data_IF_621156324636
#
_entry.id   IF_621156324636
#
_cell.length_a   1.000
_cell.length_b   1.000
_cell.length_c   1.000
_cell.angle_alpha   90.00
_cell.angle_beta   90.00
_cell.angle_gamma   90.00
#
_symmetry.space_group_name_H-M   'P 1'
#
loop_
_entity.id
_entity.type
_entity.pdbx_description
1 polymer ?
#
# COMPACT_ATOMS: atom_id res chain seq x y z
N UNK A 1 -28.39 59.87 -59.58
CA UNK A 1 -30.07 60.05 -59.30
C UNK A 1 -29.29 60.12 -57.68
N UNK A 2 -29.60 61.45 -56.91
CA UNK A 2 -31.04 62.14 -56.41
C UNK A 2 -31.89 60.93 -55.59
N UNK A 3 -32.30 61.29 -54.02
CA UNK A 3 -32.44 62.80 -53.61
C UNK A 3 -32.22 61.92 -51.63
N UNK A 4 -32.26 62.51 -50.72
CA UNK A 4 -31.47 64.27 -50.61
C UNK A 4 -31.55 64.59 -49.26
N UNK A 5 -30.78 65.36 -48.62
CA UNK A 5 -30.52 66.04 -47.50
C UNK A 5 -30.95 65.61 -45.96
N UNK A 6 -30.59 66.29 -44.38
CA UNK A 6 -29.56 68.05 -44.45
C UNK A 6 -29.39 67.75 -42.90
N UNK A 7 -28.32 68.56 -42.20
CA UNK A 7 -28.20 69.42 -40.87
C UNK A 7 -28.33 68.38 -39.48
N UNK A 8 -28.01 68.31 -38.40
CA UNK A 8 -26.69 69.61 -37.90
C UNK A 8 -27.16 70.42 -37.66
N UNK A 9 -27.45 70.36 -35.74
CA UNK A 9 -27.50 71.87 -35.02
C UNK A 9 -26.97 71.35 -33.97
N UNK A 10 -27.24 71.97 -32.56
CA UNK A 10 -25.95 72.13 -31.51
C UNK A 10 -27.04 72.97 -30.29
N UNK A 11 -26.59 73.08 -28.86
CA UNK A 11 -26.37 73.30 -28.02
C UNK A 11 -27.46 72.94 -26.84
N UNK A 12 -27.34 73.62 -25.73
CA UNK A 12 -27.17 73.56 -24.28
C UNK A 12 -28.27 74.41 -22.73
N UNK A 13 -27.70 73.82 -22.11
CA UNK A 13 -27.87 74.28 -20.50
C UNK A 13 -29.92 74.59 -20.64
N UNK A 14 -30.38 74.23 -19.23
CA UNK A 14 -30.00 74.72 -18.05
C UNK A 14 -30.60 74.27 -17.11
N UNK A 15 -31.00 74.26 -15.97
CA UNK A 15 -30.51 74.64 -14.50
C UNK A 15 -30.59 73.65 -13.30
N UNK A 16 -30.09 73.87 -12.11
CA UNK A 16 -29.94 74.94 -11.00
C UNK A 16 -31.18 75.13 -10.33
N UNK A 17 -31.27 74.80 -9.12
CA UNK A 17 -31.09 74.69 -7.75
C UNK A 17 -31.53 73.56 -6.89
N UNK A 18 -31.20 72.84 -5.43
CA UNK A 18 -31.17 74.00 -4.08
C UNK A 18 -30.12 72.80 -3.05
N UNK A 19 -29.50 73.35 -2.24
CA UNK A 19 -28.71 72.65 -1.53
C UNK A 19 -29.45 71.56 -0.12
N UNK A 20 -28.74 70.71 0.48
CA UNK A 20 -27.69 71.51 2.03
C UNK A 20 -27.42 70.07 3.03
N UNK A 21 -26.90 70.63 3.81
CA UNK A 21 -25.99 70.03 4.67
C UNK A 21 -25.23 69.03 4.94
N UNK A 22 -23.88 69.00 5.44
CA UNK A 22 -22.48 67.68 6.12
C UNK A 22 -23.21 67.28 7.11
N UNK A 23 -22.45 65.75 6.78
CA UNK A 23 -22.23 65.19 7.85
C UNK A 23 -20.61 64.47 8.77
N UNK A 24 -20.16 64.95 9.40
CA UNK A 24 -18.90 64.77 9.71
C UNK A 24 -18.43 63.50 10.14
N UNK A 25 -18.76 62.55 9.69
CA UNK A 25 -18.44 60.78 10.23
C UNK A 25 -17.19 59.91 9.70
N UNK A 26 -17.04 60.24 8.54
CA UNK A 26 -16.42 59.39 7.68
C UNK A 26 -14.94 59.79 7.78
N UNK A 27 -14.16 60.43 8.56
CA UNK A 27 -12.80 61.07 8.56
C UNK A 27 -11.71 60.28 9.68
N UNK A 28 -12.71 59.72 10.73
CA UNK A 28 -12.43 59.61 11.83
C UNK A 28 -11.74 58.01 11.80
N UNK A 29 -12.02 57.59 10.91
CA UNK A 29 -11.95 56.15 10.86
C UNK A 29 -10.60 55.57 10.05
N UNK A 30 -10.31 56.61 8.76
CA UNK A 30 -9.03 56.51 8.22
C UNK A 30 -7.73 57.02 9.07
N UNK A 31 -7.60 57.85 9.74
CA UNK A 31 -6.58 58.59 10.81
C UNK A 31 -6.54 57.89 11.85
N UNK A 32 -7.41 56.99 12.24
CA UNK A 32 -7.24 56.01 13.34
C UNK A 32 -6.49 54.86 12.33
N UNK A 33 -6.19 54.32 11.73
CA UNK A 33 -5.59 53.38 10.75
C UNK A 33 -3.97 54.36 10.43
N UNK A 34 -3.78 55.35 10.03
CA UNK A 34 -2.54 56.34 9.35
C UNK A 34 -1.85 56.36 10.39
N UNK A 35 -2.41 56.51 12.08
CA UNK A 35 -1.60 57.19 12.86
C UNK A 35 -0.63 55.96 13.24
N UNK A 36 -1.03 54.63 13.04
CA UNK A 36 -0.22 53.70 13.85
C UNK A 36 0.78 53.34 12.63
N UNK A 37 1.21 53.95 11.83
CA UNK A 37 1.86 53.59 10.65
C UNK A 37 2.82 54.92 10.02
N UNK A 38 3.31 55.66 11.09
CA UNK A 38 4.58 57.04 11.11
C UNK A 38 5.44 57.28 12.24
N UNK A 39 6.12 55.75 12.91
CA UNK A 39 7.00 55.80 13.87
C UNK A 39 7.05 54.29 13.81
N UNK A 40 7.14 53.59 12.34
CA UNK A 40 8.65 52.62 11.94
C UNK A 40 9.95 53.78 11.04
N UNK A 41 10.48 53.64 12.09
CA UNK A 41 11.99 53.82 11.33
C UNK A 41 11.94 53.28 9.78
N UNK A 42 12.12 53.45 8.66
CA UNK A 42 13.06 52.67 7.21
C UNK A 42 14.22 51.27 7.60
N UNK A 43 14.73 51.61 8.81
CA UNK A 43 15.27 50.65 9.48
C UNK A 43 14.85 49.44 10.02
N UNK A 44 13.59 49.91 10.92
CA UNK A 44 12.95 48.92 11.33
C UNK A 44 12.33 47.86 10.42
N UNK A 45 11.56 48.70 9.77
CA UNK A 45 11.48 47.74 8.33
C UNK A 45 11.95 46.84 7.75
N UNK A 46 13.20 46.97 7.40
CA UNK A 46 14.67 46.68 6.78
C UNK A 46 14.73 45.27 7.98
N UNK A 47 15.27 45.58 9.20
CA UNK A 47 14.83 44.56 10.31
C UNK A 47 14.04 43.51 10.12
N UNK A 48 12.70 44.07 10.21
CA UNK A 48 11.31 43.00 10.17
C UNK A 48 11.55 42.11 8.92
N UNK A 49 11.81 42.78 7.60
CA UNK A 49 11.82 42.05 6.27
C UNK A 49 13.38 41.08 6.54
N UNK A 50 14.15 41.53 7.01
CA UNK A 50 15.46 40.63 7.16
C UNK A 50 15.10 39.08 8.10
N UNK A 51 14.71 40.00 9.26
CA UNK A 51 14.04 38.84 10.15
C UNK A 51 13.01 37.97 9.76
N UNK A 52 11.94 38.34 9.32
CA UNK A 52 11.03 37.46 8.41
C UNK A 52 11.35 36.24 7.35
N UNK A 53 12.77 37.15 6.59
CA UNK A 53 13.59 36.19 5.95
C UNK A 53 14.45 34.94 6.19
N UNK A 54 15.00 35.46 7.63
CA UNK A 54 15.56 34.19 8.14
C UNK A 54 15.11 33.27 9.05
N UNK A 55 13.95 33.73 9.44
CA UNK A 55 12.62 32.69 9.85
C UNK A 55 11.98 32.21 9.67
N UNK A 56 11.77 32.70 7.97
CA UNK A 56 11.14 31.67 6.77
C UNK A 56 12.31 30.74 6.37
N UNK A 57 13.85 30.89 6.06
CA UNK A 57 14.64 30.31 5.57
C UNK A 57 14.90 29.07 6.69
N UNK A 58 15.16 29.32 8.20
CA UNK A 58 14.87 28.83 9.58
C UNK A 58 13.78 27.57 9.45
N UNK A 59 12.47 27.62 9.35
CA UNK A 59 11.20 26.98 9.10
C UNK A 59 11.61 26.11 7.90
N UNK A 60 11.99 26.91 6.79
CA UNK A 60 12.42 25.66 5.71
C UNK A 60 13.60 24.24 5.67
N UNK A 61 14.28 24.63 7.04
CA UNK A 61 15.48 23.82 7.10
C UNK A 61 15.40 23.05 8.18
N UNK A 62 14.02 23.17 9.17
CA UNK A 62 13.52 22.35 10.08
C UNK A 62 12.69 21.68 9.01
N UNK A 63 11.75 21.58 8.24
CA UNK A 63 10.92 21.18 7.34
C UNK A 63 11.05 20.56 6.75
N UNK A 64 12.01 20.62 6.09
CA UNK A 64 13.02 19.74 5.23
C UNK A 64 13.59 18.64 6.10
N UNK A 65 14.38 18.76 7.14
CA UNK A 65 14.42 17.50 8.05
C UNK A 65 13.40 16.91 8.87
N UNK A 66 12.09 17.25 9.20
CA UNK A 66 11.05 16.69 9.25
C UNK A 66 10.45 16.12 8.07
N UNK A 67 10.38 16.43 7.12
CA UNK A 67 9.92 15.19 5.72
C UNK A 67 10.90 14.10 5.69
N UNK A 68 12.49 14.34 5.88
CA UNK A 68 12.97 13.16 5.89
C UNK A 68 13.36 12.45 6.80
N UNK A 69 12.72 12.42 7.87
CA UNK A 69 12.96 12.00 8.84
C UNK A 69 11.07 10.89 8.74
N UNK A 70 9.90 11.55 8.45
CA UNK A 70 8.83 11.00 8.47
C UNK A 70 9.01 9.93 7.05
N UNK A 71 9.98 10.70 5.69
CA UNK A 71 9.99 9.49 5.00
C UNK A 71 10.81 8.74 5.13
N UNK A 72 11.69 8.64 6.16
CA UNK A 72 12.80 7.35 6.39
C UNK A 72 12.14 6.47 6.54
N UNK A 73 10.95 6.67 8.03
CA UNK A 73 10.21 6.27 9.10
C UNK A 73 9.33 5.56 8.22
N UNK A 74 8.59 6.07 7.34
CA UNK A 74 7.63 5.39 6.20
C UNK A 74 8.02 4.48 5.75
N UNK A 75 9.24 4.77 5.02
CA UNK A 75 10.24 3.16 4.29
C UNK A 75 10.87 2.04 4.86
N UNK A 76 11.15 2.44 6.10
CA UNK A 76 11.69 1.78 7.25
C UNK A 76 10.11 0.46 7.34
N UNK A 77 9.23 1.41 7.86
CA UNK A 77 8.04 0.73 8.27
C UNK A 77 7.35 -0.04 6.84
N UNK A 78 7.36 0.50 5.30
CA UNK A 78 7.38 -0.54 4.59
C UNK A 78 8.11 -1.59 4.51
N UNK A 79 9.53 -1.63 4.39
CA UNK A 79 10.60 -2.31 4.50
C UNK A 79 9.80 -3.53 5.45
N UNK A 80 9.87 -3.49 6.67
CA UNK A 80 9.32 -4.33 8.03
C UNK A 80 8.14 -4.86 7.64
N UNK A 81 6.97 -4.22 6.49
CA UNK A 81 5.73 -5.21 6.19
C UNK A 81 6.13 -5.94 4.99
N UNK A 82 7.35 -5.66 4.28
CA UNK A 82 7.85 -6.80 3.60
C UNK A 82 8.44 -8.03 4.26
N UNK A 83 9.01 -8.02 5.44
CA UNK A 83 9.55 -8.61 6.05
C UNK A 83 8.66 -9.89 6.66
N UNK A 84 8.13 -8.93 7.67
CA UNK A 84 6.68 -10.06 8.07
C UNK A 84 5.71 -10.98 7.36
N UNK A 85 5.53 -10.13 5.93
CA UNK A 85 5.28 -10.52 4.88
C UNK A 85 5.83 -12.02 4.43
N UNK A 86 7.16 -11.79 4.18
CA UNK A 86 7.84 -13.45 3.81
C UNK A 86 7.71 -14.42 4.91
N UNK A 87 8.05 -13.33 5.94
CA UNK A 87 8.02 -14.84 7.30
C UNK A 87 6.69 -15.34 7.68
N UNK A 88 5.88 -14.72 6.93
CA UNK A 88 3.99 -15.39 7.79
C UNK A 88 3.82 -16.22 6.31
N UNK A 89 4.65 -15.77 5.00
CA UNK A 89 3.98 -16.47 3.81
C UNK A 89 5.24 -17.89 4.21
N UNK A 90 6.57 -17.62 4.32
CA UNK A 90 7.12 -19.12 4.85
C UNK A 90 6.38 -19.56 6.26
N UNK A 91 5.65 -19.26 7.31
CA UNK A 91 4.73 -19.83 8.36
C UNK A 91 3.70 -20.36 7.70
N UNK A 92 2.62 -19.97 6.51
CA UNK A 92 2.14 -20.92 5.70
C UNK A 92 2.77 -21.93 4.95
N UNK A 93 3.82 -21.92 4.23
CA UNK A 93 4.44 -22.91 3.74
C UNK A 93 5.17 -23.93 3.91
N UNK A 94 5.70 -23.86 5.26
CA UNK A 94 6.10 -24.84 6.45
C UNK A 94 4.70 -24.68 7.01
N UNK A 95 4.27 -25.24 6.59
CA UNK A 95 2.51 -25.35 7.39
C UNK A 95 2.63 -25.35 9.73
N UNK A 96 3.47 -23.86 9.59
CA UNK A 96 3.57 -23.79 11.02
C UNK A 96 2.84 -22.91 11.93
N UNK A 97 1.75 -22.33 11.13
CA UNK A 97 0.81 -21.52 12.31
C UNK A 97 -0.29 -21.45 12.84
N UNK A 98 0.10 -22.48 13.71
CA UNK A 98 -0.84 -23.47 14.52
C UNK A 98 -0.01 -24.21 15.95
N UNK A 99 1.66 -23.62 15.70
CA UNK A 99 2.30 -24.46 16.70
C UNK A 99 1.87 -23.61 17.83
N UNK A 100 1.74 -22.40 17.81
CA UNK A 100 2.05 -21.29 19.31
C UNK A 100 0.07 -21.45 19.74
N UNK A 101 0.03 -22.34 20.57
CA UNK A 101 -1.73 -21.47 21.03
C UNK A 101 -1.68 -20.71 22.18
N UNK A 102 -0.47 -20.20 23.19
CA UNK A 102 -0.56 -19.26 23.89
C UNK A 102 -0.75 -17.95 23.58
N UNK A 103 -1.23 -17.15 23.30
CA UNK A 103 -1.10 -15.52 22.88
C UNK A 103 -1.20 -14.49 24.29
N UNK A 104 0.09 -13.73 24.09
CA UNK A 104 0.34 -12.74 25.31
C UNK A 104 1.03 -11.43 24.33
N UNK A 105 0.08 -10.27 24.82
CA UNK A 105 0.06 -9.11 23.94
C UNK A 105 1.56 -8.40 23.95
N UNK A 106 2.43 -8.49 24.86
CA UNK A 106 3.92 -7.91 25.20
C UNK A 106 4.85 -9.34 24.55
N UNK A 107 3.92 -10.57 24.38
CA UNK A 107 4.62 -11.77 23.99
C UNK A 107 5.45 -12.50 25.36
N UNK A 108 6.08 -13.61 24.88
CA UNK A 108 7.24 -14.26 25.48
C UNK A 108 8.50 -14.51 24.74
N UNK A 109 9.39 -15.20 25.88
CA UNK A 109 10.71 -15.92 25.45
C UNK A 109 10.03 -17.43 24.37
N UNK A 110 11.10 -17.53 23.58
CA UNK A 110 10.73 -19.22 23.42
C UNK A 110 11.39 -19.93 24.63
N UNK A 111 11.24 -21.52 24.63
CA UNK A 111 11.16 -21.72 25.78
C UNK A 111 13.28 -21.87 25.56
N UNK A 112 13.77 -22.10 26.90
CA UNK A 112 15.37 -21.60 27.21
C UNK A 112 16.25 -22.58 27.05
N UNK A 113 14.83 -23.98 27.70
CA UNK A 113 15.81 -25.01 27.92
C UNK A 113 14.70 -26.41 27.61
N UNK A 114 15.34 -27.89 27.55
CA UNK A 114 14.60 -28.87 27.27
C UNK A 114 13.57 -29.18 27.86
N UNK A 115 13.22 -28.59 29.41
CA UNK A 115 12.18 -28.95 30.47
C UNK A 115 11.33 -28.25 29.71
N UNK A 116 11.67 -26.68 29.16
CA UNK A 116 10.73 -25.88 28.74
C UNK A 116 10.17 -26.41 27.60
N UNK A 117 10.54 -26.86 26.63
CA UNK A 117 10.63 -27.55 25.21
C UNK A 117 9.62 -28.51 25.29
N UNK A 118 10.26 -29.44 26.47
CA UNK A 118 9.25 -31.02 26.87
C UNK A 118 7.61 -30.40 26.81
N UNK A 119 7.77 -29.97 27.52
CA UNK A 119 6.19 -28.57 28.86
C UNK A 119 5.68 -28.33 26.86
N UNK A 120 6.08 -27.62 26.35
CA UNK A 120 5.64 -27.04 25.29
C UNK A 120 5.31 -27.88 24.19
N UNK A 121 5.89 -29.00 23.81
CA UNK A 121 5.74 -30.18 23.06
C UNK A 121 4.65 -31.18 23.96
N UNK A 122 4.48 -31.23 24.58
CA UNK A 122 3.30 -31.90 25.44
C UNK A 122 2.12 -31.25 25.08
N UNK A 123 1.97 -30.11 25.05
CA UNK A 123 1.06 -29.38 25.08
C UNK A 123 0.49 -28.89 23.55
N UNK A 124 1.42 -29.65 22.79
CA UNK A 124 1.33 -29.15 20.92
C UNK A 124 0.39 -30.93 20.86
N UNK A 125 1.33 -31.93 21.05
CA UNK A 125 0.57 -33.27 21.25
C UNK A 125 -1.09 -33.02 21.37
N UNK A 126 -1.62 -32.10 22.29
CA UNK A 126 -3.03 -32.03 22.31
C UNK A 126 -3.47 -31.41 20.95
N UNK A 127 -3.22 -30.42 20.37
CA UNK A 127 -3.93 -30.50 19.06
C UNK A 127 -3.74 -31.27 18.28
N UNK A 128 -4.99 -30.67 17.55
CA UNK A 128 -5.52 -31.74 16.19
C UNK A 128 -4.35 -31.51 15.35
N UNK A 129 -3.67 -30.80 15.01
CA UNK A 129 -2.37 -30.53 14.05
C UNK A 129 -1.95 -31.99 14.27
N UNK A 130 -1.26 -31.70 15.42
CA UNK A 130 -0.66 -32.72 16.09
C UNK A 130 -1.27 -34.34 15.80
N UNK A 131 -2.33 -34.77 16.23
CA UNK A 131 -3.28 -35.74 16.48
C UNK A 131 -3.92 -36.23 15.09
N UNK A 132 -3.59 -35.39 13.42
CA UNK A 132 -4.41 -36.21 12.83
C UNK A 132 -3.19 -35.42 11.55
N UNK A 133 -2.36 -35.02 11.74
CA UNK A 133 -1.23 -34.32 10.26
C UNK A 133 -0.11 -34.78 11.00
N UNK A 134 0.48 -34.18 12.16
CA UNK A 134 2.31 -33.83 12.44
C UNK A 134 2.40 -35.18 13.81
N UNK A 135 1.93 -36.39 13.32
CA UNK A 135 1.59 -37.60 14.36
C UNK A 135 2.62 -38.57 13.96
N UNK A 136 3.11 -38.46 15.01
CA UNK A 136 4.82 -39.21 15.55
C UNK A 136 6.18 -38.18 15.15
N UNK A 137 5.51 -37.29 15.08
CA UNK A 137 6.85 -35.76 14.60
C UNK A 137 7.99 -36.01 16.04
N UNK A 138 8.58 -35.60 16.24
CA UNK A 138 9.90 -35.34 17.04
C UNK A 138 10.03 -33.98 17.74
N UNK A 139 10.46 -33.97 18.62
CA UNK A 139 10.23 -32.50 19.34
C UNK A 139 11.57 -31.64 18.27
N UNK A 140 12.57 -32.06 17.72
CA UNK A 140 13.30 -30.70 16.87
C UNK A 140 12.96 -30.44 15.54
N UNK A 141 11.73 -31.27 15.08
CA UNK A 141 10.66 -30.84 14.31
C UNK A 141 9.81 -29.95 14.50
N UNK A 142 9.18 -29.84 15.62
CA UNK A 142 8.48 -29.38 16.45
C UNK A 142 9.02 -27.78 16.72
N UNK A 143 10.57 -27.76 17.20
CA UNK A 143 11.43 -26.21 17.11
C UNK A 143 11.00 -25.70 15.95
N UNK A 144 11.72 -26.65 14.92
CA UNK A 144 11.15 -25.63 13.65
C UNK A 144 9.93 -25.00 13.09
N UNK A 145 8.86 -26.09 13.69
CA UNK A 145 7.82 -24.76 13.12
C UNK A 145 7.43 -23.70 14.02
N UNK A 146 7.60 -23.98 15.85
CA UNK A 146 7.55 -22.95 16.94
C UNK A 146 8.28 -21.70 16.55
N UNK A 147 9.42 -22.06 15.59
CA UNK A 147 10.48 -20.55 15.69
C UNK A 147 9.94 -19.64 14.24
N UNK A 148 9.25 -20.87 13.33
CA UNK A 148 8.92 -19.89 11.98
C UNK A 148 7.46 -18.78 12.84
N UNK A 149 6.62 -19.17 13.53
CA UNK A 149 5.42 -18.84 14.53
C UNK A 149 6.15 -17.76 15.31
N UNK A 150 7.02 -18.69 15.87
CA UNK A 150 7.29 -17.07 17.15
C UNK A 150 8.07 -15.98 16.19
N UNK A 151 8.59 -15.73 15.15
CA UNK A 151 9.37 -14.74 14.87
C UNK A 151 7.93 -14.05 13.75
N UNK A 152 7.32 -14.99 13.51
CA UNK A 152 6.30 -14.11 13.15
C UNK A 152 5.82 -12.92 13.69
N UNK A 153 5.27 -13.92 14.72
CA UNK A 153 4.21 -12.62 15.85
C UNK A 153 5.31 -12.35 16.71
N UNK A 154 6.45 -12.42 16.86
CA UNK A 154 7.45 -11.22 17.22
C UNK A 154 7.70 -10.17 15.99
N UNK A 155 7.78 -10.59 15.02
CA UNK A 155 8.05 -9.51 13.61
C UNK A 155 6.58 -8.09 14.10
N UNK A 156 5.55 -8.72 14.12
CA UNK A 156 4.23 -8.32 13.73
C UNK A 156 3.73 -7.06 14.97
N UNK A 157 4.51 -7.81 16.75
CA UNK A 157 4.82 -6.61 17.74
C UNK A 157 5.64 -5.95 17.56
N UNK A 158 6.93 -6.06 17.03
CA UNK A 158 7.64 -5.12 16.33
C UNK A 158 7.30 -3.96 15.65
N UNK A 159 6.50 -4.21 14.64
CA UNK A 159 6.03 -3.45 13.75
C UNK A 159 4.71 -2.83 14.33
N UNK A 160 4.43 -2.87 14.90
CA UNK A 160 3.77 -2.29 16.52
C UNK A 160 4.04 -1.34 17.55
N UNK A 161 5.42 -1.51 17.11
CA UNK A 161 6.30 -0.71 18.45
C UNK A 161 6.49 0.22 17.86
N UNK A 162 7.70 0.04 15.96
CA UNK A 162 7.98 1.13 15.50
C UNK A 162 7.00 1.91 14.43
N UNK A 163 6.15 1.81 14.59
CA UNK A 163 4.88 2.39 13.90
C UNK A 163 4.70 3.58 15.51
N UNK A 164 4.21 2.84 16.27
CA UNK A 164 3.72 3.55 17.42
C UNK A 164 4.72 4.59 18.49
N UNK A 165 6.24 4.18 18.42
CA UNK A 165 6.81 5.09 19.10
C UNK A 165 7.18 6.80 17.66
N UNK A 166 7.59 6.05 17.13
CA UNK A 166 7.48 7.23 16.01
C UNK A 166 6.62 8.53 16.23
N UNK A 167 5.69 7.78 16.12
CA UNK A 167 4.15 8.52 15.58
C UNK A 167 4.14 8.94 16.41
N UNK A 168 4.25 8.86 18.02
CA UNK A 168 3.58 9.91 19.08
C UNK A 168 4.65 10.97 19.28
N UNK A 169 5.84 10.18 18.74
CA UNK A 169 7.00 11.84 18.56
C UNK A 169 6.52 12.46 17.85
N UNK A 170 6.20 11.73 16.59
CA UNK A 170 5.80 13.21 15.42
C UNK A 170 4.65 13.94 15.45
N UNK A 171 3.87 13.01 15.99
CA UNK A 171 2.34 14.02 16.83
C UNK A 171 2.67 15.34 18.04
N UNK A 172 3.81 15.21 18.98
CA UNK A 172 3.96 15.56 19.78
C UNK A 172 5.06 16.68 19.47
N UNK A 173 5.81 16.38 18.01
CA UNK A 173 6.51 17.48 17.36
C UNK A 173 5.29 18.37 16.56
N UNK A 174 4.66 18.18 16.83
CA UNK A 174 3.48 18.99 16.24
C UNK A 174 3.81 18.35 14.01
N UNK A 175 3.92 17.43 13.51
CA UNK A 175 4.09 17.51 12.45
C UNK A 175 2.89 16.79 11.38
N UNK A 176 2.21 15.89 12.62
CA UNK A 176 0.88 15.94 11.96
C UNK A 176 -0.56 17.05 12.61
N UNK A 177 0.19 18.02 12.43
CA UNK A 177 -0.99 19.21 13.11
C UNK A 177 -1.17 20.27 11.91
N UNK A 178 -2.18 20.89 11.60
CA UNK A 178 -2.10 21.98 10.30
C UNK A 178 -1.66 23.78 11.14
N UNK A 179 -1.76 23.16 12.34
CA UNK A 179 -0.92 24.42 13.21
C UNK A 179 0.78 23.97 13.80
N UNK A 180 0.95 23.37 13.29
CA UNK A 180 2.58 22.80 13.10
C UNK A 180 3.37 22.81 11.56
N UNK A 181 4.17 22.10 11.57
CA UNK A 181 4.64 21.75 10.33
C UNK A 181 3.37 20.85 8.96
N UNK A 182 2.92 20.28 9.43
CA UNK A 182 1.37 19.58 9.01
C UNK A 182 2.34 18.93 7.65
N UNK A 183 3.38 17.80 7.82
CA UNK A 183 4.07 17.40 6.85
C UNK A 183 3.24 15.60 6.44
N UNK A 184 2.65 15.38 7.16
CA UNK A 184 1.49 14.15 6.90
C UNK A 184 0.22 14.71 7.51
N UNK A 185 -1.05 14.98 6.95
CA UNK A 185 -2.27 15.81 7.91
C UNK A 185 -2.62 13.68 8.71
N UNK A 186 -2.91 14.01 9.81
CA UNK A 186 -3.22 13.43 11.00
C UNK A 186 -4.21 12.47 10.66
N UNK A 187 -5.06 12.49 10.18
CA UNK A 187 -6.06 11.45 9.38
C UNK A 187 -4.94 10.16 8.78
N UNK A 188 -4.09 10.70 7.96
CA UNK A 188 -2.95 9.10 7.35
C UNK A 188 -2.27 8.65 8.61
N UNK A 189 -1.89 9.56 9.50
CA UNK A 189 -1.09 8.86 10.76
C UNK A 189 -2.21 7.60 11.47
N UNK A 190 -3.44 8.15 12.22
CA UNK A 190 -4.30 7.61 12.24
C UNK A 190 -4.95 5.92 11.34
N UNK A 191 -4.91 6.12 9.99
CA UNK A 191 -5.49 5.30 9.31
C UNK A 191 -4.58 4.15 9.20
N UNK A 192 -3.23 4.48 8.77
CA UNK A 192 -2.15 3.48 8.80
C UNK A 192 -2.03 2.82 9.88
N UNK A 193 -2.20 3.69 11.45
CA UNK A 193 -2.21 2.83 12.49
C UNK A 193 -3.05 2.32 12.78
N UNK A 194 -4.19 2.61 12.85
CA UNK A 194 -5.81 1.58 12.51
C UNK A 194 -5.86 0.78 11.79
N UNK A 195 -4.72 0.41 11.17
CA UNK A 195 -4.43 -0.66 9.98
C UNK A 195 -4.15 -1.65 10.59
N UNK A 196 -3.00 -1.35 10.93
CA UNK A 196 -1.70 -2.31 11.82
C UNK A 196 -2.38 -3.03 13.19
N UNK A 197 -3.15 -1.73 13.60
CA UNK A 197 -4.32 -2.49 14.58
C UNK A 197 -5.23 -3.65 14.12
N UNK A 198 -6.08 -3.20 13.14
CA UNK A 198 -6.93 -4.25 12.48
C UNK A 198 -6.03 -5.70 11.95
N UNK A 199 -4.83 -5.12 11.32
CA UNK A 199 -3.59 -6.36 10.81
C UNK A 199 -3.41 -6.88 11.94
N UNK A 200 -3.53 -6.75 13.17
CA UNK A 200 -3.00 -8.11 14.54
C UNK A 200 -4.39 -8.38 14.79
N UNK A 201 -5.42 -8.11 14.93
CA UNK A 201 -6.75 -8.11 15.25
C UNK A 201 -7.27 -9.92 13.67
N UNK A 202 -6.57 -9.29 12.27
CA UNK A 202 -6.83 -10.14 11.92
C UNK A 202 -5.93 -11.73 11.57
N UNK A 203 -4.59 -11.24 12.27
CA UNK A 203 -4.02 -12.27 12.71
C UNK A 203 -4.67 -12.99 13.78
N UNK A 204 -4.64 -12.92 14.37
CA UNK A 204 -5.50 -13.44 15.99
C UNK A 204 -6.67 -14.51 15.42
N UNK A 205 -7.64 -13.56 14.55
CA UNK A 205 -8.73 -14.08 14.08
C UNK A 205 -8.69 -15.26 13.43
N UNK A 206 -7.54 -15.06 12.23
CA UNK A 206 -6.70 -16.00 11.96
C UNK A 206 -6.44 -17.47 12.44
N UNK A 207 -5.52 -17.07 13.08
CA UNK A 207 -4.91 -18.46 14.42
C UNK A 207 -6.51 -19.15 15.25
N UNK A 208 -6.88 -18.14 15.52
CA UNK A 208 -8.17 -18.50 16.52
C UNK A 208 -8.96 -19.76 16.10
N UNK A 209 -9.37 -19.70 14.38
CA UNK A 209 -9.43 -20.58 13.74
C UNK A 209 -9.41 -21.84 13.26
N UNK A 210 -7.94 -22.16 13.60
CA UNK A 210 -7.68 -23.20 13.15
C UNK A 210 -7.34 -24.61 14.36
N UNK A 211 -7.21 -23.93 15.51
CA UNK A 211 -7.34 -24.05 16.63
C UNK A 211 -8.94 -25.01 16.92
N UNK A 212 -10.04 -24.75 16.62
CA UNK A 212 -11.34 -25.18 17.05
C UNK A 212 -11.80 -26.23 16.56
N UNK A 213 -11.82 -27.33 17.32
CA UNK A 213 -12.26 -28.50 16.48
C UNK A 213 -13.51 -28.76 15.91
N UNK A 214 -14.71 -27.59 16.55
CA UNK A 214 -16.28 -27.29 15.89
C UNK A 214 -16.34 -26.06 15.10
N UNK A 215 -15.34 -25.87 14.52
CA UNK A 215 -15.22 -24.95 13.26
C UNK A 215 -15.98 -25.68 12.06
N UNK A 216 -16.87 -24.98 11.47
CA UNK A 216 -17.41 -25.46 9.97
C UNK A 216 -16.36 -25.69 9.06
N UNK A 217 -14.82 -25.65 9.05
CA UNK A 217 -13.94 -25.40 8.11
C UNK A 217 -13.20 -26.77 8.41
N UNK A 218 -12.93 -27.33 9.65
CA UNK A 218 -12.83 -28.83 9.93
C UNK A 218 -13.71 -29.79 9.09
N UNK A 219 -15.12 -30.02 9.58
CA UNK A 219 -16.30 -30.61 9.30
C UNK A 219 -15.91 -30.60 7.37
N UNK A 220 -15.93 -29.37 6.56
CA UNK A 220 -15.87 -28.88 5.27
C UNK A 220 -14.92 -30.05 4.44
N UNK A 221 -13.22 -29.97 5.23
CA UNK A 221 -12.22 -30.16 5.08
C UNK A 221 -11.62 -31.61 5.52
N UNK A 222 -12.22 -32.60 5.52
CA UNK A 222 -12.62 -34.03 6.46
C UNK A 222 -11.97 -34.34 7.51
N UNK A 223 -11.84 -33.26 8.20
CA UNK A 223 -11.34 -32.78 9.62
C UNK A 223 -9.81 -32.49 9.57
N UNK A 224 -9.59 -31.97 8.59
CA UNK A 224 -7.80 -31.14 8.57
C UNK A 224 -7.89 -30.11 8.88
N UNK A 225 -7.01 -30.10 10.02
CA UNK A 225 -7.15 -28.78 10.60
C UNK A 225 -6.18 -27.55 9.67
N UNK A 226 -6.82 -26.45 9.46
CA UNK A 226 -6.23 -25.66 8.42
C UNK A 226 -6.48 -23.85 8.67
N UNK A 227 -6.24 -22.88 8.43
CA UNK A 227 -6.26 -22.05 8.75
C UNK A 227 -7.14 -21.52 7.29
N UNK A 228 -8.09 -20.89 7.08
CA UNK A 228 -9.09 -20.76 6.15
C UNK A 228 -8.75 -19.52 4.98
N UNK A 229 -8.49 -20.28 3.64
CA UNK A 229 -8.27 -19.59 2.41
C UNK A 229 -8.76 -17.59 2.38
N UNK A 230 -9.97 -17.47 3.18
CA UNK A 230 -10.63 -16.23 3.21
C UNK A 230 -10.09 -15.45 3.99
N UNK A 231 -9.71 -16.06 5.40
CA UNK A 231 -8.53 -15.12 6.36
C UNK A 231 -7.43 -14.82 6.15
N UNK A 232 -6.63 -16.24 5.23
CA UNK A 232 -5.57 -15.94 4.84
C UNK A 232 -5.44 -14.87 3.88
N UNK A 233 -6.29 -14.53 2.74
CA UNK A 233 -6.01 -13.45 1.57
C UNK A 233 -6.43 -12.00 2.08
N UNK A 234 -7.32 -12.18 3.27
CA UNK A 234 -8.05 -11.10 3.89
C UNK A 234 -6.77 -9.85 4.47
N UNK A 235 -5.77 -11.26 5.61
CA UNK A 235 -4.70 -10.73 6.34
C UNK A 235 -4.02 -9.82 5.33
N UNK A 236 -3.41 -11.19 3.69
CA UNK A 236 -2.26 -10.56 3.09
C UNK A 236 -2.73 -9.68 2.12
N UNK A 237 -4.11 -9.28 1.81
CA UNK A 237 -4.64 -8.02 1.32
C UNK A 237 -4.73 -7.02 1.83
N UNK A 238 -4.65 -6.94 3.49
CA UNK A 238 -4.93 -5.85 4.55
C UNK A 238 -2.85 -5.38 4.47
N UNK A 239 -2.17 -6.51 4.53
CA UNK A 239 -0.70 -6.15 4.47
C UNK A 239 -0.24 -5.36 3.41
N UNK A 240 -0.84 -6.21 2.08
CA UNK A 240 -0.54 -4.93 0.76
C UNK A 240 -1.18 -3.67 0.80
N UNK A 241 -2.59 -3.55 1.35
CA UNK A 241 -3.02 -2.00 1.53
C UNK A 241 -2.19 -0.89 1.84
N UNK A 242 -1.91 -1.72 3.98
CA UNK A 242 -0.78 -1.27 4.75
C UNK A 242 0.35 -0.62 4.02
N UNK A 243 0.78 -1.32 2.85
CA UNK A 243 2.17 -1.21 2.63
C UNK A 243 2.09 -0.18 1.39
N UNK A 244 0.89 -0.01 0.08
CA UNK A 244 0.43 0.61 -0.40
C UNK A 244 -0.02 2.74 0.11
N UNK A 245 -0.30 1.96 1.50
CA UNK A 245 -0.59 3.84 2.32
C UNK A 245 1.00 4.44 2.76
N UNK A 246 1.42 3.17 2.94
CA UNK A 246 3.07 3.78 3.73
C UNK A 246 3.79 4.02 2.54
N UNK A 247 4.28 3.11 1.62
CA UNK A 247 4.99 3.19 0.19
C UNK A 247 4.57 4.76 -0.46
N UNK A 248 3.02 4.88 -0.50
CA UNK A 248 2.71 6.65 -1.42
C UNK A 248 3.19 7.49 -0.75
N UNK A 249 2.87 7.46 0.82
CA UNK A 249 3.09 8.57 1.68
C UNK A 249 4.60 8.91 1.92
N UNK A 250 5.50 7.68 1.87
CA UNK A 250 6.74 8.18 2.13
C UNK A 250 7.27 9.01 0.09
N UNK A 251 6.45 8.63 -1.16
CA UNK A 251 6.32 8.61 -2.28
C UNK A 251 6.09 10.33 -2.52
N UNK A 252 5.29 10.68 -1.46
CA UNK A 252 4.35 11.71 -1.46
C UNK A 252 5.43 13.13 -0.67
N UNK A 253 6.53 12.74 -0.12
CA UNK A 253 7.23 13.76 0.32
C UNK A 253 8.65 13.19 0.07
N UNK A 254 8.68 12.97 -1.21
CA UNK A 254 10.02 13.17 -2.03
C UNK A 254 9.93 14.21 -3.02
N UNK A 255 10.71 14.99 -2.73
CA UNK A 255 11.22 16.87 -3.07
C UNK A 255 11.85 16.47 -4.74
N UNK A 256 12.54 15.07 -4.98
CA UNK A 256 13.47 15.32 -5.85
C UNK A 256 12.93 14.97 -7.44
N UNK A 257 11.57 15.38 -7.71
CA UNK A 257 10.87 15.12 -8.49
C UNK A 257 10.06 16.56 -9.04
N UNK A 258 10.47 17.35 -9.01
CA UNK A 258 10.12 17.93 -10.45
C UNK A 258 10.03 17.86 -11.85
N UNK A 259 9.06 17.23 -12.21
CA UNK A 259 9.10 16.59 -13.34
C UNK A 259 8.98 18.34 -14.36
N UNK A 260 10.28 18.26 -15.19
CA UNK A 260 10.84 19.77 -15.86
C UNK A 260 9.92 20.15 -17.31
N UNK A 261 9.25 19.31 -17.54
CA UNK A 261 8.44 19.93 -18.70
C UNK A 261 6.96 19.00 -18.91
N UNK A 262 5.72 19.76 -19.13
CA UNK A 262 4.44 19.45 -19.09
C UNK A 262 4.37 18.39 -20.58
N UNK A 263 5.05 17.48 -20.48
CA UNK A 263 4.52 16.49 -21.49
C UNK A 263 3.62 16.08 -21.98
N UNK A 264 2.46 16.44 -22.70
CA UNK A 264 1.72 16.89 -22.82
C UNK A 264 0.61 15.66 -24.26
N UNK A 265 1.86 14.64 -23.92
CA UNK A 265 1.94 13.66 -25.43
C UNK A 265 0.70 12.81 -24.74
N UNK A 266 -0.22 12.51 -25.76
CA UNK A 266 -1.78 11.83 -25.69
C UNK A 266 -1.29 10.35 -24.89
N UNK A 267 -0.05 9.37 -25.33
CA UNK A 267 0.42 8.52 -24.58
C UNK A 267 0.34 8.46 -22.99
N UNK A 268 0.75 9.92 -22.62
CA UNK A 268 1.16 9.98 -20.93
C UNK A 268 -0.33 10.11 -20.29
N UNK A 269 -1.25 10.64 -20.88
CA UNK A 269 -2.71 10.94 -20.26
C UNK A 269 -2.98 9.34 -20.36
N UNK A 270 -2.95 8.52 -21.46
CA UNK A 270 -3.68 6.87 -21.51
C UNK A 270 -2.58 6.53 -20.65
N UNK A 271 -1.35 6.22 -19.85
CA UNK A 271 -0.79 5.99 -18.99
C UNK A 271 -1.36 6.15 -17.75
N UNK A 272 -1.61 7.38 -17.70
CA UNK A 272 -1.94 8.15 -16.26
C UNK A 272 -3.91 7.96 -15.98
N UNK A 273 -4.17 6.90 -17.02
CA UNK A 273 -5.59 6.47 -16.97
C UNK A 273 -5.58 4.93 -16.84
N UNK A 274 -4.47 4.16 -17.33
CA UNK A 274 -4.28 2.94 -16.95
C UNK A 274 -3.63 2.04 -15.94
N UNK A 275 -2.51 3.29 -15.71
CA UNK A 275 -1.42 2.61 -14.93
C UNK A 275 -2.26 1.93 -13.40
N UNK A 276 -2.89 3.40 -12.94
CA UNK A 276 -4.15 2.55 -11.54
C UNK A 276 -4.57 1.17 -11.72
N UNK A 277 -5.14 0.73 -13.56
CA UNK A 277 -5.92 -0.07 -13.29
C UNK A 277 -5.03 -0.75 -13.44
N UNK A 278 -4.14 -1.25 -14.13
CA UNK A 278 -3.52 -2.46 -13.88
C UNK A 278 -2.38 -2.58 -12.87
N UNK A 279 -2.30 -1.89 -11.75
CA UNK A 279 -1.88 -2.05 -10.39
C UNK A 279 -2.89 -2.58 -9.28
N UNK A 280 -4.32 -1.91 -10.05
CA UNK A 280 -4.95 -3.05 -8.97
C UNK A 280 -5.76 -4.01 -9.27
N UNK A 281 -5.69 -4.58 -10.51
CA UNK A 281 -5.21 -6.15 -11.22
C UNK A 281 -4.35 -6.40 -10.62
N UNK A 282 -2.78 -6.04 -10.31
CA UNK A 282 -1.90 -6.73 -9.96
C UNK A 282 -2.01 -7.18 -8.52
N UNK A 283 -2.85 -5.91 -7.62
CA UNK A 283 -2.74 -6.12 -6.26
C UNK A 283 -4.31 -7.45 -5.80
N UNK A 284 -5.30 -7.37 -7.15
CA UNK A 284 -6.22 -8.48 -6.97
C UNK A 284 -5.55 -10.04 -7.31
N UNK A 285 -4.50 -9.96 -8.56
CA UNK A 285 -3.64 -10.89 -8.59
C UNK A 285 -2.64 -11.57 -7.10
N UNK A 286 -2.02 -10.98 -6.48
CA UNK A 286 -1.74 -10.95 -5.14
C UNK A 286 -2.65 -11.57 -4.04
N UNK A 287 -3.64 -11.40 -4.29
CA UNK A 287 -4.69 -11.49 -2.97
C UNK A 287 -5.85 -12.61 -3.86
N UNK A 288 -5.59 -13.26 -5.00
CA UNK A 288 -5.96 -14.85 -5.76
C UNK A 288 -5.15 -16.00 -5.13
N UNK A 289 -3.37 -15.12 -5.05
CA UNK A 289 -2.43 -16.11 -4.72
C UNK A 289 -2.62 -16.75 -3.21
N UNK A 290 -2.88 -16.02 -2.15
CA UNK A 290 -3.36 -15.95 -1.34
C UNK A 290 -4.49 -17.37 -0.89
N UNK A 291 -5.48 -17.26 -1.88
CA UNK A 291 -6.59 -18.55 -2.31
C UNK A 291 -5.96 -19.37 -2.51
N UNK A 292 -5.00 -19.16 -3.21
CA UNK A 292 -4.04 -20.91 -4.02
C UNK A 292 -3.33 -21.26 -2.46
N UNK A 293 -2.75 -20.62 -2.12
CA UNK A 293 -1.75 -21.06 -0.94
C UNK A 293 -2.69 -21.46 0.28
N UNK A 294 -3.89 -20.63 0.34
CA UNK A 294 -4.93 -21.27 1.27
C UNK A 294 -5.33 -22.44 1.30
N UNK A 295 -5.51 -23.29 -0.12
CA UNK A 295 -5.78 -24.55 -0.58
C UNK A 295 -5.15 -25.37 -1.05
N UNK A 296 -3.89 -24.89 -0.82
CA UNK A 296 -2.61 -25.86 -1.72
C UNK A 296 -2.67 -25.87 -3.22
N UNK A 297 -3.53 -25.26 -3.78
CA UNK A 297 -4.13 -25.17 -5.10
C UNK A 297 -2.84 -25.12 -5.76
N UNK A 298 -1.74 -24.60 -5.73
CA UNK A 298 -0.55 -24.70 -6.42
C UNK A 298 -0.02 -26.31 -6.40
N UNK A 299 -0.59 -27.23 -6.19
CA UNK A 299 -0.30 -28.90 -6.16
C UNK A 299 -1.23 -29.62 -7.25
N UNK A 300 -2.40 -28.97 -7.79
CA UNK A 300 -3.28 -30.20 -8.11
C UNK A 300 -3.14 -30.08 -9.61
N UNK A 301 -3.39 -28.78 -10.32
CA UNK A 301 -2.46 -29.31 -11.69
C UNK A 301 -1.14 -28.66 -11.73
N UNK A 302 0.04 -29.93 -12.29
CA UNK A 302 1.32 -28.81 -12.08
C UNK A 302 1.82 -28.86 -13.75
N UNK A 303 1.01 -28.68 -14.71
CA UNK A 303 1.43 -28.57 -16.15
C UNK A 303 1.12 -26.88 -16.67
N UNK A 304 1.70 -26.51 -17.78
CA UNK A 304 1.31 -25.57 -18.01
C UNK A 304 1.49 -25.17 -19.42
N UNK A 305 0.79 -24.54 -20.37
CA UNK A 305 -0.38 -23.43 -20.05
C UNK A 305 -1.97 -24.44 -19.62
N UNK A 306 -1.69 -25.76 -19.69
CA UNK A 306 -2.85 -26.69 -19.64
C UNK A 306 -2.50 -27.38 -18.39
N UNK A 307 -4.09 -27.48 -18.13
CA UNK A 307 -4.39 -27.91 -16.66
C UNK A 307 -5.27 -29.78 -17.12
N UNK A 308 -4.40 -30.69 -16.80
CA UNK A 308 -5.45 -31.91 -17.13
C UNK A 308 -5.46 -32.03 -18.85
N UNK A 309 -4.80 -31.64 -19.82
CA UNK A 309 -4.49 -31.56 -21.16
C UNK A 309 -5.32 -30.43 -22.25
N UNK A 310 -6.32 -29.50 -20.56
CA UNK A 310 -7.22 -28.76 -21.35
C UNK A 310 -6.82 -26.98 -21.13
N UNK A 311 -7.08 -26.11 -21.10
CA UNK A 311 -7.01 -24.51 -20.73
C UNK A 311 -7.80 -24.30 -19.55
N UNK A 312 -8.61 -24.56 -19.10
CA UNK A 312 -9.70 -24.55 -18.28
C UNK A 312 -10.09 -26.03 -17.69
N UNK A 313 -9.52 -26.68 -16.61
CA UNK A 313 -9.56 -28.04 -15.79
C UNK A 313 -10.76 -28.73 -15.95
N UNK A 314 -11.14 -30.00 -16.18
CA UNK A 314 -12.01 -29.94 -16.21
C UNK A 314 -13.00 -30.16 -15.09
N UNK A 315 -12.83 -30.07 -13.96
CA UNK A 315 -13.90 -30.29 -12.66
C UNK A 315 -13.56 -28.50 -12.37
N UNK A 316 -13.53 -27.92 -12.83
CA UNK A 316 -13.18 -26.76 -12.99
C UNK A 316 -14.91 -26.09 -12.21
N UNK A 317 -15.92 -26.33 -12.70
CA UNK A 317 -17.24 -26.16 -11.66
C UNK A 317 -18.03 -26.73 -11.19
N UNK A 318 -16.97 -28.40 -11.03
CA UNK A 318 -17.56 -29.74 -9.90
C UNK A 318 -18.74 -29.35 -8.53
N UNK A 319 -18.44 -28.36 -7.99
CA UNK A 319 -18.99 -27.96 -6.74
C UNK A 319 -20.64 -26.98 -6.87
N UNK A 320 -21.11 -27.84 -5.63
CA UNK A 320 -22.71 -26.73 -6.09
C UNK A 320 -22.97 -26.58 -4.95
N UNK A 321 -23.59 -25.46 -4.70
CA UNK A 321 -24.37 -24.45 -5.84
C UNK A 321 -22.75 -23.55 -6.43
N UNK A 322 -22.81 -23.48 -8.02
CA UNK A 322 -21.68 -23.12 -8.84
C UNK A 322 -20.63 -21.84 -8.42
N UNK A 323 -21.47 -20.98 -7.45
CA UNK A 323 -20.14 -19.87 -6.57
C UNK A 323 -19.70 -20.31 -5.62
N UNK A 324 -19.86 -21.59 -5.62
CA UNK A 324 -18.89 -22.17 -4.55
C UNK A 324 -17.19 -22.40 -5.32
N UNK A 325 -16.95 -22.66 -6.43
CA UNK A 325 -16.04 -23.26 -7.33
C UNK A 325 -14.97 -21.46 -7.33
N UNK A 326 -15.49 -20.65 -7.17
CA UNK A 326 -14.77 -19.34 -7.28
C UNK A 326 -13.77 -18.83 -6.45
N UNK A 327 -13.98 -19.74 -5.31
CA UNK A 327 -13.11 -19.38 -3.98
C UNK A 327 -13.01 -20.62 -3.16
N UNK A 328 -13.62 -21.94 -3.63
CA UNK A 328 -13.63 -23.41 -2.66
C UNK A 328 -13.25 -24.69 -3.80
N UNK A 329 -13.03 -24.33 -5.05
CA UNK A 329 -12.58 -25.47 -5.47
C UNK A 329 -11.25 -24.98 -5.94
N UNK A 330 -9.86 -25.76 -5.57
CA UNK A 330 -8.90 -25.55 -5.79
C UNK A 330 -8.05 -25.31 -7.34
N UNK A 331 -9.08 -26.48 -8.22
CA UNK A 331 -8.37 -26.29 -9.66
C UNK A 331 -9.03 -24.72 -10.10
N UNK A 332 -9.98 -24.74 -9.76
CA UNK A 332 -10.83 -22.91 -10.25
C UNK A 332 -9.80 -21.82 -9.51
N UNK A 333 -9.58 -22.11 -8.61
CA UNK A 333 -9.01 -20.62 -7.95
C UNK A 333 -7.27 -20.91 -8.54
N UNK A 334 -6.78 -22.08 -8.90
CA UNK A 334 -5.87 -22.23 -9.73
C UNK A 334 -5.70 -21.77 -10.91
N UNK A 335 -6.59 -21.82 -11.64
CA UNK A 335 -6.69 -21.12 -12.87
C UNK A 335 -7.20 -19.70 -12.88
N UNK A 336 -7.97 -19.35 -12.06
CA UNK A 336 -8.44 -17.85 -11.85
C UNK A 336 -6.93 -17.03 -11.84
N UNK A 337 -6.17 -17.63 -10.87
CA UNK A 337 -4.67 -16.86 -10.24
C UNK A 337 -4.26 -16.77 -11.59
N UNK A 338 -3.83 -18.14 -12.47
CA UNK A 338 -2.71 -18.11 -13.56
C UNK A 338 -3.32 -17.25 -14.75
N UNK A 339 -4.97 -17.14 -14.24
CA UNK A 339 -5.53 -15.94 -15.47
C UNK A 339 -5.03 -14.52 -15.53
N UNK A 340 -5.31 -14.41 -13.84
CA UNK A 340 -4.88 -12.81 -13.09
C UNK A 340 -3.74 -12.50 -13.94
N UNK A 341 -2.70 -13.47 -12.86
CA UNK A 341 -1.08 -13.35 -13.60
C UNK A 341 -1.00 -12.92 -14.75
N UNK A 342 -1.55 -13.91 -16.02
CA UNK A 342 -1.47 -13.08 -17.33
C UNK A 342 -2.07 -11.80 -18.07
N UNK A 343 -3.39 -11.33 -17.38
CA UNK A 343 -4.27 -10.32 -17.51
C UNK A 343 -2.83 -9.35 -16.62
N UNK A 344 -2.49 -9.05 -15.87
CA UNK A 344 -1.29 -8.48 -15.26
C UNK A 344 -0.17 -8.28 -16.10
N UNK A 345 0.03 -8.98 -16.15
CA UNK A 345 1.86 -9.54 -17.18
C UNK A 345 1.07 -8.38 -18.97
N UNK A 346 -0.01 -9.09 -19.55
CA UNK A 346 -0.55 -8.18 -20.74
C UNK A 346 -0.65 -6.48 -20.69
N UNK A 347 -1.10 -6.63 -19.52
CA UNK A 347 -1.63 -5.13 -18.77
C UNK A 347 -0.08 -4.57 -18.70
N UNK A 348 0.71 -5.34 -18.11
CA UNK A 348 2.14 -3.93 -18.34
C UNK A 348 2.90 -4.27 -19.10
N UNK A 349 3.00 -5.08 -20.22
CA UNK A 349 3.73 -4.88 -21.60
C UNK A 349 2.47 -3.85 -22.66
N UNK A 350 1.31 -4.17 -22.31
CA UNK A 350 0.32 -3.08 -23.44
C UNK A 350 0.82 -1.64 -22.54
N UNK A 351 0.72 -1.24 -21.17
CA UNK A 351 1.41 -0.20 -20.64
C UNK A 351 2.93 0.13 -21.45
N UNK A 352 3.76 -0.62 -21.74
CA UNK A 352 5.32 0.03 -22.56
C UNK A 352 5.13 -0.04 -23.99
N UNK A 353 4.22 -0.84 -25.01
CA UNK A 353 4.04 -0.45 -25.85
C UNK A 353 3.56 0.89 -26.14
N UNK A 354 2.21 1.28 -25.00
CA UNK A 354 2.14 2.49 -25.13
C UNK A 354 2.90 3.41 -24.77
N UNK A 355 3.82 3.29 -24.04
CA UNK A 355 4.67 4.34 -23.62
C UNK A 355 5.64 4.60 -24.88
N UNK A 356 6.08 3.83 -26.01
CA UNK A 356 6.74 3.40 -26.79
C UNK A 356 6.54 3.61 -28.19
N UNK A 357 5.04 3.79 -28.52
CA UNK A 357 4.11 4.21 -29.68
C UNK A 357 4.30 5.88 -29.87
N UNK A 358 5.32 5.76 -31.59
CA UNK A 358 5.16 6.75 -31.92
C UNK A 358 6.86 7.27 -31.83
N UNK A 359 7.44 6.44 -31.55
CA UNK A 359 8.97 6.99 -30.95
C UNK A 359 9.30 7.55 -29.95
N UNK A 360 8.30 8.56 -29.52
CA UNK A 360 8.78 9.49 -28.24
C UNK A 360 9.25 8.64 -26.84
N UNK A 361 9.40 7.23 -27.05
CA UNK A 361 9.99 7.04 -25.30
C UNK A 361 11.25 7.71 -24.86
N UNK A 362 12.37 8.17 -25.72
CA UNK A 362 13.21 8.81 -25.06
C UNK A 362 13.36 10.63 -24.92
N UNK A 363 11.89 11.02 -25.27
CA UNK A 363 11.31 12.42 -24.48
C UNK A 363 11.02 11.77 -23.45
N UNK A 364 10.56 10.63 -22.89
CA UNK A 364 9.72 10.88 -21.42
C UNK A 364 10.92 10.80 -20.33
N UNK A 365 10.85 11.26 -19.37
CA UNK A 365 11.75 11.66 -18.14
C UNK A 365 12.30 10.71 -17.43
N UNK A 366 13.77 10.65 -17.29
CA UNK A 366 14.55 9.21 -16.92
C UNK A 366 14.42 8.66 -15.62
N UNK A 367 13.04 9.16 -14.94
CA UNK A 367 12.96 8.72 -13.67
C UNK A 367 11.61 8.01 -14.23
N UNK A 368 11.09 8.54 -14.98
CA UNK A 368 9.79 7.43 -16.16
C UNK A 368 9.82 6.24 -16.14
N UNK A 369 11.21 6.43 -17.27
CA UNK A 369 11.43 5.41 -18.48
C UNK A 369 12.36 4.14 -17.66
N UNK A 370 12.70 4.59 -16.30
CA UNK A 370 13.62 3.76 -15.55
C UNK A 370 11.95 2.51 -14.72
N UNK A 371 10.94 3.66 -14.34
CA UNK A 371 9.89 2.73 -13.61
C UNK A 371 9.37 1.80 -14.57
N UNK A 372 9.30 2.36 -15.99
CA UNK A 372 8.52 1.71 -16.90
C UNK A 372 9.34 0.35 -17.24
N UNK A 373 10.67 0.34 -17.38
CA UNK A 373 11.24 -0.67 -17.72
C UNK A 373 11.48 -1.35 -16.18
N UNK A 374 11.54 -0.95 -15.32
CA UNK A 374 11.26 -2.09 -13.99
C UNK A 374 10.59 -2.76 -14.34
N UNK A 375 9.02 -2.26 -14.41
CA UNK A 375 7.98 -2.79 -14.23
C UNK A 375 7.88 -3.32 -15.30
N UNK A 376 8.36 -3.94 -15.92
CA UNK A 376 8.36 -5.07 -17.44
C UNK A 376 9.48 -5.90 -16.92
N UNK A 377 10.43 -5.80 -16.16
CA UNK A 377 11.48 -6.71 -15.94
C UNK A 377 10.86 -7.48 -15.01
N UNK A 378 10.52 -6.65 -13.72
CA UNK A 378 10.09 -7.63 -12.84
C UNK A 378 8.12 -8.19 -13.02
N UNK A 379 7.77 -7.98 -13.78
CA UNK A 379 6.60 -8.70 -14.08
C UNK A 379 7.23 -10.27 -15.37
N UNK A 380 7.82 -10.31 -15.88
CA UNK A 380 8.48 -11.07 -16.41
C UNK A 380 9.17 -12.29 -15.92
N UNK A 381 10.16 -11.55 -14.58
CA UNK A 381 10.42 -12.61 -13.59
C UNK A 381 9.88 -12.32 -12.84
N UNK A 382 8.59 -12.23 -12.41
CA UNK A 382 7.17 -12.54 -11.58
C UNK A 382 6.86 -13.63 -12.12
N UNK A 383 6.41 -13.61 -13.21
CA UNK A 383 5.18 -14.55 -14.42
C UNK A 383 6.30 -15.96 -14.69
N UNK A 384 7.65 -15.69 -15.03
CA UNK A 384 8.48 -16.90 -14.52
C UNK A 384 8.37 -17.44 -13.45
N UNK A 385 8.63 -17.04 -12.54
CA UNK A 385 9.12 -17.74 -11.24
C UNK A 385 7.55 -18.13 -10.63
N UNK A 386 6.02 -17.78 -11.12
CA UNK A 386 4.87 -18.29 -10.75
C UNK A 386 4.76 -19.96 -11.79
N UNK A 387 5.18 -19.53 -12.83
CA UNK A 387 5.39 -21.30 -13.47
C UNK A 387 6.68 -22.27 -12.98
N UNK A 388 7.52 -21.29 -12.96
CA UNK A 388 8.72 -22.44 -11.93
C UNK A 388 8.20 -23.09 -10.40
N UNK A 389 7.37 -21.83 -10.01
CA UNK A 389 6.97 -22.95 -8.18
C UNK A 389 5.84 -23.41 -8.95
N UNK A 390 4.93 -23.17 -9.72
CA UNK A 390 4.38 -24.48 -10.29
C UNK A 390 4.66 -25.75 -10.94
N UNK A 391 5.54 -25.41 -11.96
CA UNK A 391 6.31 -26.78 -12.26
C UNK A 391 7.15 -27.86 -11.94
N UNK A 392 7.80 -27.01 -10.57
CA UNK A 392 8.53 -27.86 -9.51
C UNK A 392 7.51 -28.29 -8.27
N UNK A 393 6.42 -27.93 -8.09
CA UNK A 393 5.49 -28.57 -7.06
C UNK A 393 5.47 -27.55 -5.86
N UNK A 394 5.90 -26.37 -5.89
CA UNK A 394 5.79 -25.61 -5.00
C UNK A 394 6.51 -25.68 -3.61
N UNK A 395 8.19 -25.88 -4.42
CA UNK A 395 9.04 -25.30 -3.39
C UNK A 395 9.01 -24.09 -2.15
N UNK A 396 9.60 -24.53 -1.30
CA UNK A 396 9.12 -23.15 -0.39
C UNK A 396 10.01 -22.15 -0.70
N UNK A 397 11.32 -22.56 -1.22
CA UNK A 397 12.09 -21.69 -1.27
C UNK A 397 11.79 -20.87 -2.88
N UNK A 398 10.98 -21.66 -3.65
CA UNK A 398 10.39 -20.32 -4.89
C UNK A 398 9.59 -20.13 -4.73
N UNK A 399 8.42 -20.81 -3.74
CA UNK A 399 7.18 -20.03 -3.70
C UNK A 399 7.09 -18.68 -2.58
N UNK A 400 8.49 -18.79 -1.83
CA UNK A 400 9.03 -17.29 -1.11
C UNK A 400 9.21 -16.31 -2.05
N UNK A 401 10.00 -16.88 -2.74
CA UNK A 401 10.84 -16.02 -3.28
C UNK A 401 9.79 -15.25 -4.58
N UNK A 402 8.60 -16.02 -5.37
CA UNK A 402 7.62 -15.56 -5.88
C UNK A 402 6.19 -14.64 -4.96
N UNK A 403 6.39 -15.12 -3.73
CA UNK A 403 6.17 -14.00 -2.59
C UNK A 403 6.35 -12.67 -2.77
N UNK A 404 7.77 -12.70 -2.37
CA UNK A 404 9.08 -11.52 -2.78
C UNK A 404 8.56 -11.13 -3.90
N UNK A 405 8.55 -11.44 -4.71
CA UNK A 405 8.59 -10.73 -6.69
C UNK A 405 7.28 -10.04 -6.61
N UNK A 406 6.41 -10.87 -5.75
CA UNK A 406 4.95 -10.09 -5.84
C UNK A 406 4.68 -8.38 -5.20
N UNK A 407 5.40 -8.88 -3.97
CA UNK A 407 5.46 -7.55 -3.30
C UNK A 407 6.07 -6.18 -4.33
N UNK A 408 7.67 -7.08 -4.51
CA UNK A 408 8.13 -5.89 -5.40
C UNK A 408 7.49 -5.54 -6.73
N UNK A 409 7.12 -6.30 -7.58
CA UNK A 409 6.10 -5.83 -8.29
C UNK A 409 5.18 -4.55 -8.10
N UNK A 410 4.19 -4.90 -6.96
CA UNK A 410 3.59 -3.92 -6.48
C UNK A 410 4.16 -2.61 -5.97
N UNK A 411 5.14 -2.62 -5.66
CA UNK A 411 6.06 -1.50 -5.30
C UNK A 411 6.56 -0.74 -6.37
N UNK A 412 6.92 -1.62 -7.56
CA UNK A 412 7.69 -0.21 -8.99
C UNK A 412 5.89 -0.48 -9.87
N UNK A 413 4.55 -0.61 -9.57
CA UNK A 413 3.60 -0.28 -10.55
C UNK A 413 3.21 1.08 -9.73
N UNK A 414 2.84 1.07 -8.18
CA UNK A 414 2.92 1.72 -7.08
C UNK A 414 3.47 3.71 -7.04
N UNK A 415 5.34 2.74 -8.01
CA UNK A 415 6.17 3.93 -7.82
C UNK A 415 5.57 4.36 -9.15
N UNK A 416 5.39 3.54 -10.68
CA UNK A 416 5.27 4.07 -11.49
C UNK A 416 3.66 4.74 -11.43
N UNK A 417 2.64 4.56 -11.06
CA UNK A 417 1.73 5.32 -10.73
C UNK A 417 1.65 6.57 -10.07
N UNK A 418 2.46 6.54 -9.27
CA UNK A 418 2.97 7.98 -8.51
C UNK A 418 3.39 9.31 -9.42
N UNK A 419 4.15 8.18 -10.00
CA UNK A 419 5.21 9.52 -10.98
C UNK A 419 4.01 10.02 -11.91
N UNK A 420 2.95 9.23 -12.71
CA UNK A 420 2.19 9.04 -13.84
C UNK A 420 1.31 10.61 -12.91
N UNK A 421 0.82 10.24 -11.62
CA UNK A 421 -0.20 10.78 -10.89
C UNK A 421 -0.24 12.47 -10.64
N UNK A 422 1.47 12.88 -10.27
CA UNK A 422 2.03 14.21 -10.25
C UNK A 422 1.77 14.75 -11.25
N UNK A 423 1.33 16.32 -11.02
CA UNK A 423 1.62 17.23 -12.55
C UNK A 423 2.65 16.88 -13.01
N UNK A 424 2.47 16.85 -14.21
CA UNK A 424 2.83 16.54 -15.69
C UNK A 424 2.56 18.12 -16.45
#
# INVERSE_FOLDING_TARGET
MLRAFSRASVQARNRVLTSSVRSPIFIQSANKVFRSTLTTTPIEVIEQEFKSSEESKTNSKERCRAEKQVRVWLVTMAGMVITIVVVGGLTRLTESGLSMVHWNLLGTLPPLNEQEWDVEFEKYKQFPEYKKKNVGMTKDEFKRIYYYEYIHRQLGRLVGATYILPAIYFAARGYFSKKGLNIMPAWRALLIGGMIGFQGLLGWYMVKSGLDENHDLMVRYNNVPRVSQYRLSSHLSTAFLIYAVMLWSALDLDKNRKLTDPLTLKNVQMLKRWAPIVTAIMFVTAASGAFVAGMDAGLVYNEFPLMGGRLIPADALALKPTILNFFENASMVQFQHRLLATVTTVGVFSLYALARRGGNFHKLPKQLRVALNSVVTVVAAQYILGITTLLTYVPTSIASTHQIGSLTLFSVLLWLTHLLKRRI
#
